data_IF_421664038398
#
_entry.id   IF_421664038398
#
_cell.length_a   1.000
_cell.length_b   1.000
_cell.length_c   1.000
_cell.angle_alpha   90.00
_cell.angle_beta   90.00
_cell.angle_gamma   90.00
#
_symmetry.space_group_name_H-M   'P 1'
#
loop_
_entity.id
_entity.type
_entity.pdbx_description
1 polymer ?
#
# COMPACT_ATOMS: atom_id res chain seq x y z
N UNK A 1 4.69 7.92 -2.54
CA UNK A 1 3.38 8.14 -1.27
C UNK A 1 4.63 7.70 0.01
N UNK A 2 3.71 8.19 1.16
CA UNK A 2 4.48 7.65 2.40
C UNK A 2 3.62 6.92 3.54
N UNK A 3 3.11 6.04 3.98
CA UNK A 3 1.80 5.77 4.90
C UNK A 3 2.22 5.08 6.16
N UNK A 4 2.09 5.20 6.97
CA UNK A 4 2.23 4.84 8.66
C UNK A 4 0.88 4.64 9.34
N UNK A 5 0.51 3.28 9.51
CA UNK A 5 -1.06 2.89 10.03
C UNK A 5 -0.49 2.28 11.78
N UNK A 6 -0.56 2.36 12.61
CA UNK A 6 -0.52 2.25 14.13
C UNK A 6 -1.91 1.47 14.27
N UNK A 7 -0.83 -0.07 14.76
CA UNK A 7 -1.67 -1.00 15.14
C UNK A 7 -2.26 -2.43 14.30
N UNK A 8 -2.09 -1.82 13.24
CA UNK A 8 -2.33 -3.06 11.92
C UNK A 8 -1.10 -4.16 12.10
N UNK A 9 -1.70 -5.25 11.62
CA UNK A 9 -1.04 -6.48 11.99
C UNK A 9 -1.02 -6.96 10.90
N UNK A 10 0.35 -7.96 10.97
CA UNK A 10 0.74 -8.53 9.76
C UNK A 10 -0.79 -9.39 9.19
N UNK A 11 -1.46 -10.04 9.53
CA UNK A 11 -2.67 -10.90 9.54
C UNK A 11 -3.49 -9.91 8.74
N UNK A 12 -3.83 -8.90 9.55
CA UNK A 12 -4.74 -7.76 9.23
C UNK A 12 -3.98 -7.56 7.34
N UNK A 13 -3.08 -7.12 7.47
CA UNK A 13 -2.17 -6.60 5.89
C UNK A 13 -2.28 -7.77 4.98
N UNK A 14 -2.35 -9.48 5.53
CA UNK A 14 -3.01 -10.09 4.32
C UNK A 14 -4.37 -10.20 4.15
N UNK A 15 -4.86 -10.00 4.58
CA UNK A 15 -6.15 -9.99 4.33
C UNK A 15 -6.87 -9.13 3.39
N UNK A 16 -5.80 -8.09 3.59
CA UNK A 16 -6.09 -6.57 2.97
C UNK A 16 -5.71 -7.05 1.55
N UNK A 17 -4.48 -7.70 1.25
CA UNK A 17 -3.90 -8.23 0.07
C UNK A 17 -4.72 -9.52 -0.68
N UNK A 18 -4.94 -10.00 -0.13
CA UNK A 18 -5.59 -10.95 -0.64
C UNK A 18 -7.10 -10.48 -1.04
N UNK A 19 -7.68 -9.73 -0.50
CA UNK A 19 -9.38 -9.24 -0.98
C UNK A 19 -9.15 -7.92 -2.12
N UNK A 20 -8.20 -7.46 -1.79
CA UNK A 20 -7.50 -6.47 -2.89
C UNK A 20 -7.24 -7.48 -4.54
N UNK A 21 -6.49 -8.04 -4.58
CA UNK A 21 -5.64 -8.54 -5.19
C UNK A 21 -4.88 -8.12 -6.04
N UNK A 22 -4.21 -6.84 -5.58
CA UNK A 22 -3.21 -5.94 -6.04
C UNK A 22 -1.84 -6.62 -7.07
N UNK A 23 -1.61 -8.07 -6.55
CA UNK A 23 -0.53 -8.45 -7.01
C UNK A 23 -0.74 -9.24 -8.47
N UNK A 24 -2.01 -9.60 -8.22
CA UNK A 24 -2.47 -10.79 -9.45
C UNK A 24 -3.28 -9.31 -10.39
N UNK A 25 -3.78 -8.65 -9.82
CA UNK A 25 -4.22 -7.28 -10.81
C UNK A 25 -4.27 -5.87 -10.39
N UNK A 26 -2.93 -5.32 -10.79
CA UNK A 26 -2.16 -4.56 -10.33
C UNK A 26 -2.67 -3.00 -10.42
N UNK A 27 -3.03 -2.10 -9.41
CA UNK A 27 -3.94 -0.77 -9.61
C UNK A 27 -3.67 -0.06 -10.78
N UNK A 28 -4.64 0.19 -11.35
CA UNK A 28 -4.06 1.61 -12.61
C UNK A 28 -3.18 2.94 -12.01
N UNK A 29 -1.88 3.30 -11.96
CA UNK A 29 -1.29 3.76 -12.27
C UNK A 29 -0.28 3.61 -10.68
N UNK A 30 -0.50 2.34 -10.16
CA UNK A 30 0.09 1.86 -9.20
C UNK A 30 1.68 1.40 -10.05
N UNK A 31 2.97 1.41 -8.96
CA UNK A 31 4.65 1.34 -9.93
C UNK A 31 4.74 0.57 -9.01
N UNK A 32 5.31 0.85 -7.49
CA UNK A 32 5.55 -0.04 -6.94
C UNK A 32 5.16 0.39 -5.32
N UNK A 33 4.91 -1.02 -4.63
CA UNK A 33 4.30 -1.24 -3.41
C UNK A 33 5.44 -1.72 -2.73
N UNK A 34 5.69 -1.49 -1.59
CA UNK A 34 6.67 -2.21 -0.13
C UNK A 34 6.25 -1.64 0.97
N UNK A 35 5.52 -2.85 1.75
CA UNK A 35 5.38 -2.55 2.59
C UNK A 35 5.95 -3.50 4.23
N UNK A 36 6.41 -2.73 4.80
CA UNK A 36 7.09 -3.62 6.10
C UNK A 36 5.99 -2.73 7.77
N UNK A 37 6.76 -3.95 8.87
CA UNK A 37 6.09 -4.16 9.81
C UNK A 37 7.32 -3.52 11.23
N UNK A 38 7.09 -2.65 12.09
CA UNK A 38 7.95 -2.52 13.37
C UNK A 38 6.71 -2.55 14.56
N UNK A 39 7.55 -1.95 15.86
CA UNK A 39 6.53 -2.27 17.31
C UNK A 39 5.37 -1.61 16.82
N UNK A 40 5.61 -0.47 15.95
CA UNK A 40 4.23 0.76 16.16
C UNK A 40 3.07 -0.07 15.26
N UNK A 41 3.32 -0.64 13.78
CA UNK A 41 2.39 -1.18 13.11
C UNK A 41 3.10 -1.21 11.42
N UNK A 42 1.99 -1.05 10.69
CA UNK A 42 2.57 -1.07 9.24
C UNK A 42 3.00 0.15 8.46
N UNK A 43 3.82 -0.15 7.89
CA UNK A 43 4.23 1.37 7.14
C UNK A 43 4.45 0.66 5.76
N UNK A 44 4.27 1.71 4.73
CA UNK A 44 3.93 1.49 3.21
C UNK A 44 4.80 3.04 2.62
N UNK A 45 5.38 2.70 1.51
CA UNK A 45 5.74 3.19 0.42
C UNK A 45 5.78 2.69 -0.70
N UNK A 46 4.63 3.24 -1.52
CA UNK A 46 4.39 3.44 -2.98
C UNK A 46 4.38 4.66 -3.57
N UNK A 47 5.04 4.24 -5.08
CA UNK A 47 5.09 5.04 -6.35
C UNK A 47 4.01 4.91 -7.08
N UNK A 48 3.12 6.36 -7.20
CA UNK A 48 1.90 6.62 -7.76
C UNK A 48 2.29 7.00 -9.02
N UNK A 49 1.55 6.82 -10.49
CA UNK A 49 1.56 7.77 -11.56
C UNK A 49 0.85 9.58 -10.96
N UNK A 50 -0.16 9.25 -9.86
CA UNK A 50 -0.48 10.50 -9.87
C UNK A 50 -1.17 10.44 -8.11
N UNK A 51 -1.29 11.48 -7.37
CA UNK A 51 -2.18 10.96 -6.24
C UNK A 51 -3.61 10.44 -6.19
N UNK A 52 -4.21 11.25 -7.31
CA UNK A 52 -5.15 10.64 -7.64
C UNK A 52 -5.56 9.52 -8.00
N UNK A 53 -4.69 8.86 -8.71
CA UNK A 53 -4.56 7.48 -9.18
C UNK A 53 -4.69 6.20 -7.44
N UNK A 54 -3.88 7.08 -6.74
CA UNK A 54 -3.73 6.07 -5.42
C UNK A 54 -5.35 6.68 -4.95
N UNK A 55 -6.18 7.76 -4.84
CA UNK A 55 -7.03 8.15 -3.92
C UNK A 55 -8.35 7.32 -4.82
N UNK A 56 -8.45 7.35 -6.11
CA UNK A 56 -8.95 5.94 -6.27
C UNK A 56 -9.00 4.71 -6.31
N UNK A 57 -7.56 3.91 -6.22
CA UNK A 57 -7.70 2.62 -6.09
C UNK A 57 -8.38 2.76 -4.27
N UNK A 58 -7.81 3.92 -3.44
CA UNK A 58 -8.28 3.93 -1.89
C UNK A 58 -9.60 3.27 -1.87
N UNK A 59 -10.63 4.34 -2.44
CA UNK A 59 -11.68 4.25 -2.35
C UNK A 59 -12.17 3.02 -3.14
N UNK A 60 -11.92 2.77 -4.26
CA UNK A 60 -12.65 1.56 -5.26
C UNK A 60 -12.43 -0.01 -4.61
N UNK A 61 -11.61 0.38 -4.11
CA UNK A 61 -10.69 -1.40 -3.94
C UNK A 61 -10.07 -1.30 -2.21
N UNK A 62 -9.26 -0.61 -1.90
CA UNK A 62 -8.71 -1.00 -0.34
C UNK A 62 -9.26 -0.76 0.68
N UNK A 63 -10.34 0.25 0.76
CA UNK A 63 -11.33 1.13 1.92
C UNK A 63 -12.38 -0.10 2.47
N UNK A 64 -13.05 -0.96 1.14
CA UNK A 64 -13.84 -2.17 1.58
C UNK A 64 -13.29 -3.03 2.25
N UNK A 65 -11.89 -3.26 1.67
CA UNK A 65 -11.00 -4.66 2.22
C UNK A 65 -10.65 -4.11 3.18
N UNK A 66 -9.84 -3.16 3.81
CA UNK A 66 -9.56 -2.83 5.54
C UNK A 66 -11.10 -2.68 6.21
N UNK A 67 -11.92 -2.14 5.58
CA UNK A 67 -13.36 -2.24 6.48
C UNK A 67 -13.42 -3.84 7.18
N UNK A 68 -13.17 -5.25 6.21
CA UNK A 68 -13.51 -6.48 6.06
C UNK A 68 -12.28 -7.12 6.79
N UNK A 69 -11.28 -6.62 6.76
CA UNK A 69 -10.04 -6.62 7.79
C UNK A 69 -9.82 -6.09 9.44
N UNK A 70 -11.22 -5.27 9.41
CA UNK A 70 -11.40 -5.26 10.81
C UNK A 70 -10.16 -3.91 11.86
N UNK A 71 -9.30 -3.41 10.61
CA UNK A 71 -8.34 -2.63 10.76
C UNK A 71 -9.71 -1.38 10.84
N UNK A 72 -9.16 -0.47 11.89
CA UNK A 72 -9.42 0.89 12.56
C UNK A 72 -8.36 1.76 12.77
N UNK A 73 -9.21 2.90 13.03
CA UNK A 73 -8.51 4.51 12.89
C UNK A 73 -8.11 4.83 10.97
N UNK A 74 -7.00 6.15 11.09
CA UNK A 74 -6.77 6.49 9.58
C UNK A 74 -5.57 6.01 9.82
N UNK A 75 -4.69 5.94 8.85
CA UNK A 75 -3.34 6.09 8.70
C UNK A 75 -2.74 7.56 8.51
N UNK A 76 -1.15 7.79 8.59
CA UNK A 76 -0.71 9.34 8.42
C UNK A 76 -0.34 8.92 6.62
N UNK A 77 -0.74 9.67 6.08
CA UNK A 77 -0.56 9.36 4.60
C UNK A 77 0.25 10.81 4.32
N UNK A 78 1.04 10.72 3.41
CA UNK A 78 1.76 12.19 2.82
C UNK A 78 2.10 11.56 1.21
N UNK A 79 2.47 12.69 0.51
CA UNK A 79 2.61 12.75 -1.17
C UNK A 79 3.70 13.87 -1.28
N UNK A 80 4.78 13.16 -1.85
CA UNK A 80 5.60 14.07 -2.69
C UNK A 80 6.46 13.65 -3.48
N UNK A 81 6.79 14.62 -4.70
CA UNK A 81 7.05 13.99 -6.13
C UNK A 81 8.79 12.86 -5.80
N UNK A 82 8.90 11.66 -6.62
CA UNK A 82 9.64 11.21 -6.94
C UNK A 82 11.16 11.73 -7.69
N UNK A 83 12.15 11.71 -6.57
CA UNK A 83 13.26 12.48 -7.36
C UNK A 83 14.21 11.38 -8.38
N UNK A 84 14.30 10.35 -7.70
CA UNK A 84 15.28 9.10 -7.90
C UNK A 84 14.31 7.99 -7.35
N UNK A 85 14.48 6.24 -8.48
CA UNK A 85 14.17 4.99 -7.89
C UNK A 85 15.57 4.43 -8.89
N UNK A 86 15.90 3.55 -8.24
CA UNK A 86 16.84 2.56 -8.87
C UNK A 86 16.68 1.14 -8.33
N UNK A 87 16.17 0.35 -9.02
CA UNK A 87 15.85 -1.42 -8.89
C UNK A 87 16.98 -2.31 -9.44
N UNK A 88 17.20 -2.74 -8.54
CA UNK A 88 18.51 -3.75 -8.67
C UNK A 88 18.50 -5.35 -9.94
N UNK A 89 19.54 -5.10 -10.93
CA UNK A 89 19.28 -5.77 -11.50
C UNK A 89 18.87 -6.94 -11.15
N UNK A 90 17.68 -7.81 -11.53
CA UNK A 90 16.98 -9.16 -11.26
C UNK A 90 16.26 -8.82 -10.26
N UNK A 91 15.70 -7.97 -9.48
CA UNK A 91 14.67 -7.80 -8.24
C UNK A 91 13.36 -7.96 -9.50
N UNK A 92 12.34 -8.88 -8.82
CA UNK A 92 11.63 -9.03 -9.81
C UNK A 92 10.00 -9.60 -8.24
N UNK A 93 8.69 -9.37 -8.82
CA UNK A 93 7.60 -10.57 -7.93
C UNK A 93 7.35 -9.18 -6.53
N UNK A 94 6.46 -9.72 -5.63
CA UNK A 94 6.57 -9.94 -3.85
C UNK A 94 6.96 -10.86 -3.67
N UNK A 95 7.61 -10.40 -2.33
CA UNK A 95 9.10 -10.85 -1.66
C UNK A 95 8.47 -11.46 -0.58
#
# INVERSE_FOLDING_TARGET
MAMNWVGVTPEQYDVVRETVGWEESAPVGGEVHVAWFDAQGLHVIDVWESEQAFLTFFADRLAPAIEKAGISGAPETGFSPLYRRFIAPGVTGAA
#
